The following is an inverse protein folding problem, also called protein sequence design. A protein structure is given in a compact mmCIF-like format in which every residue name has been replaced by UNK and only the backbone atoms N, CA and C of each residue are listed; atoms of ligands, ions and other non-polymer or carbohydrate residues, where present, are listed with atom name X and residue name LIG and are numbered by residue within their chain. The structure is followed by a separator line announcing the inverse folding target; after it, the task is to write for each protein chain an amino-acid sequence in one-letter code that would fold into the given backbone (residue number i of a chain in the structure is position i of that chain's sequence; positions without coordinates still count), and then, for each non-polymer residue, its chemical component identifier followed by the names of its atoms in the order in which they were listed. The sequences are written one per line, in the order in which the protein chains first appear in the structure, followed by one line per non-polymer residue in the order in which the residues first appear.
data_IF_467494519922
#
_entry.id   IF_467494519922
#
_cell.length_a   1.000
_cell.length_b   1.000
_cell.length_c   1.000
_cell.angle_alpha   90.00
_cell.angle_beta   90.00
_cell.angle_gamma   90.00
#
_symmetry.space_group_name_H-M   'P 1'
#
loop_
_entity.id
_entity.type
_entity.pdbx_description
1 polymer ?
#
# COMPACT_ATOMS: atom_id res chain seq x y z
N UNK A 1 -13.75 -8.54 12.26
CA UNK A 1 -11.97 -8.35 12.59
C UNK A 1 -11.48 -7.47 13.80
N UNK A 2 -10.83 -7.96 14.11
CA UNK A 2 -10.14 -6.73 14.86
C UNK A 2 -9.05 -5.65 14.38
N UNK A 3 -9.01 -4.11 14.81
CA UNK A 3 -8.03 -3.50 14.40
C UNK A 3 -6.37 -4.03 14.28
N UNK A 4 -6.25 -5.04 14.97
CA UNK A 4 -4.88 -5.59 14.67
C UNK A 4 -4.81 -6.41 13.96
N UNK A 5 -6.03 -6.93 13.36
CA UNK A 5 -5.81 -8.07 12.16
C UNK A 5 -5.70 -7.22 11.11
N UNK A 6 -6.83 -6.35 11.09
CA UNK A 6 -7.27 -5.28 9.69
C UNK A 6 -5.53 -4.62 9.04
N UNK A 7 -4.62 -4.09 10.40
CA UNK A 7 -3.68 -3.56 10.04
C UNK A 7 -2.69 -4.47 9.76
N UNK A 8 -2.77 -5.56 9.98
CA UNK A 8 -1.83 -6.95 9.75
C UNK A 8 -2.02 -7.12 8.38
N UNK A 9 -3.71 -7.39 7.95
CA UNK A 9 -4.08 -7.83 6.29
C UNK A 9 -3.41 -6.19 5.36
N UNK A 10 -3.49 -5.32 6.06
CA UNK A 10 -2.87 -4.23 5.31
C UNK A 10 -1.75 -4.40 5.23
N UNK A 11 -0.97 -4.41 5.80
CA UNK A 11 0.74 -4.33 6.00
C UNK A 11 1.19 -6.01 4.57
N UNK A 12 0.57 -6.48 5.19
CA UNK A 12 0.83 -8.41 4.22
C UNK A 12 0.54 -7.56 2.60
N UNK A 13 -0.61 -6.90 2.41
CA UNK A 13 -1.40 -6.83 1.22
C UNK A 13 0.01 -5.37 0.70
N UNK A 14 0.62 -5.16 1.36
CA UNK A 14 0.94 -3.69 0.76
C UNK A 14 2.41 -4.14 0.80
N UNK A 15 3.09 -5.43 1.53
CA UNK A 15 4.59 -5.58 1.59
C UNK A 15 4.55 -6.66 0.05
N UNK A 16 3.43 -7.32 -0.11
CA UNK A 16 3.34 -7.99 -1.32
C UNK A 16 3.31 -7.31 -2.91
N UNK A 17 2.58 -6.21 -2.56
CA UNK A 17 1.99 -5.56 -3.24
C UNK A 17 3.79 -4.95 -4.14
N UNK A 18 4.26 -4.67 -2.91
CA UNK A 18 5.86 -3.83 -3.41
C UNK A 18 6.79 -4.84 -3.88
N UNK A 19 6.77 -6.31 -3.04
CA UNK A 19 7.58 -7.69 -3.92
C UNK A 19 7.72 -7.53 -5.43
N UNK A 20 6.05 -7.58 -5.74
CA UNK A 20 5.56 -8.13 -6.84
C UNK A 20 6.17 -7.22 -7.70
N UNK A 21 5.95 -5.88 -7.43
CA UNK A 21 6.40 -4.67 -8.28
C UNK A 21 7.46 -4.17 -8.54
N UNK A 22 8.54 -4.86 -7.55
CA UNK A 22 10.16 -4.70 -7.59
C UNK A 22 10.21 -5.80 -8.53
N UNK A 23 9.63 -6.96 -8.71
CA UNK A 23 10.30 -7.71 -9.30
C UNK A 23 10.00 -7.84 -10.63
N UNK A 24 8.75 -6.90 -11.22
CA UNK A 24 8.29 -6.48 -12.50
C UNK A 24 8.75 -4.98 -12.67
N UNK A 25 10.23 -4.66 -12.00
CA UNK A 25 10.66 -3.38 -12.16
C UNK A 25 9.95 -2.09 -12.01
N UNK A 26 8.70 -2.20 -12.17
CA UNK A 26 8.29 -1.05 -11.70
C UNK A 26 8.29 -0.16 -10.53
N UNK A 27 8.78 0.58 -10.95
CA UNK A 27 8.93 2.02 -9.89
C UNK A 27 7.67 2.15 -8.89
N UNK A 28 8.43 2.98 -7.72
CA UNK A 28 6.97 3.01 -6.46
C UNK A 28 5.79 3.49 -6.69
N UNK A 29 5.67 4.59 -7.71
CA UNK A 29 4.35 5.56 -8.17
C UNK A 29 3.29 4.67 -8.68
N UNK A 30 3.95 3.60 -9.68
CA UNK A 30 2.97 2.61 -10.44
C UNK A 30 2.34 1.42 -9.04
N UNK A 31 3.26 0.93 -8.07
CA UNK A 31 2.83 0.17 -7.42
C UNK A 31 1.87 1.00 -6.26
N UNK A 32 2.06 2.24 -6.00
CA UNK A 32 1.27 2.75 -5.42
C UNK A 32 -0.25 2.82 -5.72
N UNK A 33 0.13 3.16 -7.27
CA UNK A 33 -1.25 3.63 -8.18
C UNK A 33 -2.26 2.31 -8.17
N UNK A 34 -1.73 1.33 -8.19
CA UNK A 34 -2.30 0.24 -8.26
C UNK A 34 -3.05 -0.22 -6.80
N UNK A 35 -2.15 0.27 -5.94
CA UNK A 35 -2.80 -0.03 -3.97
C UNK A 35 -3.78 1.10 -3.94
N UNK A 36 -3.85 2.50 -5.01
CA UNK A 36 -4.79 3.70 -4.69
C UNK A 36 -5.78 3.47 -5.56
N UNK A 37 -6.06 2.86 -6.25
CA UNK A 37 -7.33 2.57 -7.33
C UNK A 37 -8.05 2.15 -6.97
N UNK A 38 -9.28 2.99 -7.22
CA UNK A 38 -10.69 2.28 -6.92
C UNK A 38 -11.00 0.83 -7.22
N UNK A 39 -10.85 0.73 -8.55
CA UNK A 39 -11.02 -0.48 -8.94
C UNK A 39 -10.40 -1.67 -8.49
N UNK A 40 -9.59 -1.21 -7.97
CA UNK A 40 -8.37 -2.46 -7.32
C UNK A 40 -8.37 -2.62 -5.71
N UNK A 41 -7.50 -2.38 -5.17
CA UNK A 41 -7.60 -2.37 -3.68
C UNK A 41 -8.28 -0.92 -3.00
N UNK A 42 -8.12 0.24 -3.61
CA UNK A 42 -8.95 1.79 -3.10
C UNK A 42 -8.30 2.05 -1.57
N UNK A 43 -6.70 1.75 -1.39
CA UNK A 43 -6.51 2.12 -0.31
C UNK A 43 -6.66 3.67 -0.05
N UNK A 44 -6.53 4.28 1.00
CA UNK A 44 -6.13 5.47 1.69
C UNK A 44 -4.73 5.95 1.79
N UNK A 45 -4.04 7.32 2.01
CA UNK A 45 -3.45 7.30 3.17
C UNK A 45 -3.26 6.81 4.84
N UNK A 46 -4.41 7.22 5.08
CA UNK A 46 -4.92 6.35 6.56
C UNK A 46 -4.48 4.78 6.63
N UNK A 47 -4.64 4.08 5.28
CA UNK A 47 -4.73 2.75 5.33
C UNK A 47 -2.88 2.68 5.32
N UNK A 48 -2.00 3.61 4.69
CA UNK A 48 -0.16 3.09 4.56
C UNK A 48 -0.14 3.86 5.93
N UNK A 49 -0.43 4.31 6.39
CA UNK A 49 -0.01 5.50 7.94
C UNK A 49 -0.06 3.60 8.83
N UNK A 50 -1.43 3.40 9.24
CA UNK A 50 -1.36 1.99 9.94
C UNK A 50 -0.96 0.96 9.45
N UNK A 51 -0.42 1.14 8.43
CA UNK A 51 0.43 -0.23 8.60
C UNK A 51 1.82 -0.28 8.01
N UNK A 52 2.00 1.16 8.53
CA UNK A 52 3.61 1.57 8.84
C UNK A 52 4.38 1.77 7.16
N UNK A 53 3.37 2.57 6.65
CA UNK A 53 4.35 3.14 5.35
C UNK A 53 3.88 4.57 4.81
N UNK A 54 4.13 5.32 6.10
CA UNK A 54 3.28 6.57 5.99
C UNK A 54 4.19 7.51 5.25
N UNK A 55 5.57 7.28 4.92
CA UNK A 55 6.83 7.68 4.12
C UNK A 55 6.30 7.64 2.63
N UNK A 56 6.31 6.24 2.52
CA UNK A 56 5.31 5.72 1.11
C UNK A 56 4.44 6.47 0.79
N UNK A 57 3.60 6.78 1.27
CA UNK A 57 2.44 7.50 1.48
C UNK A 57 2.79 9.03 1.37
N UNK A 58 3.38 9.56 2.19
CA UNK A 58 3.38 11.10 1.97
C UNK A 58 4.25 11.51 0.80
N UNK A 59 5.30 10.57 0.25
CA UNK A 59 5.85 10.77 -1.34
C UNK A 59 4.75 10.89 -2.38
N UNK A 60 3.95 10.00 -2.14
CA UNK A 60 3.18 10.06 -3.16
C UNK A 60 1.39 11.12 -3.23
N UNK A 61 1.28 10.55 -2.09
CA UNK A 61 -0.14 11.97 -1.64
C UNK A 61 -0.02 13.23 -2.02
N UNK A 62 1.25 13.66 -1.58
CA UNK A 62 1.74 14.98 -1.90
C UNK A 62 2.08 16.07 -3.31
#
# INVERSE_FOLDING_TARGET
MTDSEYISALKGLIDSAISVGRDWLWNDSDIMDTLTDENGFGLTYDDFVMAGFKEMADEYFN
#
